data_IF_346964124768
#
_entry.id   IF_346964124768
#
_cell.length_a   1.000
_cell.length_b   1.000
_cell.length_c   1.000
_cell.angle_alpha   90.00
_cell.angle_beta   90.00
_cell.angle_gamma   90.00
#
_symmetry.space_group_name_H-M   'P 1'
#
loop_
_entity.id
_entity.type
_entity.pdbx_description
1 polymer ?
#
# COMPACT_ATOMS: atom_id res chain seq x y z
N UNK A 1 -13.99 21.51 -22.74
CA UNK A 1 -12.90 20.29 -23.26
C UNK A 1 -13.71 19.23 -22.69
N UNK A 2 -14.05 17.78 -23.59
CA UNK A 2 -15.07 16.90 -22.90
C UNK A 2 -13.61 16.09 -21.92
N UNK A 3 -13.69 15.65 -20.76
CA UNK A 3 -13.12 14.85 -20.19
C UNK A 3 -13.45 13.64 -20.31
N UNK A 4 -13.74 13.13 -21.16
CA UNK A 4 -13.73 11.53 -21.97
C UNK A 4 -12.54 11.60 -23.34
N UNK A 5 -12.10 12.78 -23.97
CA UNK A 5 -11.16 12.88 -25.18
C UNK A 5 -10.13 13.08 -24.53
N UNK A 6 -9.43 13.45 -23.46
CA UNK A 6 -8.23 13.45 -22.61
C UNK A 6 -7.45 12.03 -22.47
N UNK A 7 -8.76 11.10 -21.91
CA UNK A 7 -8.30 10.19 -21.84
C UNK A 7 -8.10 8.76 -22.89
N UNK A 8 -8.21 9.25 -23.90
CA UNK A 8 -8.01 8.65 -24.81
C UNK A 8 -7.02 8.35 -25.65
N UNK A 9 -5.86 9.35 -25.09
CA UNK A 9 -4.38 9.32 -25.79
C UNK A 9 -3.56 8.81 -24.87
N UNK A 10 -3.50 8.52 -23.63
CA UNK A 10 -3.00 8.15 -22.02
C UNK A 10 -3.45 6.70 -21.36
N UNK A 11 -4.73 6.16 -21.80
CA UNK A 11 -4.41 4.91 -21.08
C UNK A 11 -3.88 3.64 -21.99
N UNK A 12 -3.70 2.83 -20.76
CA UNK A 12 -3.08 1.48 -20.77
C UNK A 12 -3.54 0.74 -22.25
N UNK A 13 -3.34 0.03 -23.08
CA UNK A 13 -3.79 -0.86 -24.01
C UNK A 13 -4.62 -1.71 -22.96
N UNK A 14 -5.55 -2.37 -23.46
CA UNK A 14 -6.58 -3.73 -22.85
C UNK A 14 -5.61 -5.06 -22.47
N UNK A 15 -4.42 -5.25 -23.34
CA UNK A 15 -3.73 -6.39 -23.35
C UNK A 15 -2.93 -5.85 -22.20
N UNK A 16 -2.19 -4.81 -21.47
CA UNK A 16 -1.50 -4.40 -20.81
C UNK A 16 -2.43 -4.68 -19.46
N UNK A 17 -4.11 -3.70 -19.31
CA UNK A 17 -4.72 -4.37 -18.12
C UNK A 17 -5.19 -5.52 -17.42
N UNK A 18 -5.05 -6.35 -18.86
CA UNK A 18 -5.51 -7.86 -18.22
C UNK A 18 -3.84 -8.74 -17.73
N UNK A 19 -2.73 -8.28 -18.45
CA UNK A 19 -1.90 -8.66 -18.05
C UNK A 19 -1.27 -8.29 -16.68
N UNK A 20 -1.68 -6.93 -16.27
CA UNK A 20 -1.75 -6.31 -14.74
C UNK A 20 -2.68 -7.01 -13.76
N UNK A 21 -3.55 -7.16 -13.96
CA UNK A 21 -4.30 -7.78 -13.44
C UNK A 21 -3.93 -9.40 -13.18
N UNK A 22 -3.87 -10.30 -14.08
CA UNK A 22 -2.89 -11.34 -14.11
C UNK A 22 -2.22 -11.61 -13.12
N UNK A 23 -1.32 -10.65 -13.48
CA UNK A 23 0.09 -10.60 -12.27
C UNK A 23 -0.58 -10.19 -11.13
N UNK A 24 -1.31 -9.19 -10.79
CA UNK A 24 -1.93 -8.74 -9.57
C UNK A 24 -2.19 -9.85 -8.94
N UNK A 25 -2.85 -10.77 -9.38
CA UNK A 25 -3.58 -11.77 -9.00
C UNK A 25 -2.41 -13.02 -8.26
N UNK A 26 -1.75 -13.28 -9.49
CA UNK A 26 -0.65 -13.97 -9.54
C UNK A 26 0.15 -13.56 -8.19
N UNK A 27 0.83 -12.84 -8.48
CA UNK A 27 1.79 -11.96 -7.10
C UNK A 27 0.78 -12.47 -5.42
N UNK A 28 -0.36 -11.89 -5.38
CA UNK A 28 -1.54 -11.84 -4.92
C UNK A 28 -1.30 -13.52 -4.06
N UNK A 29 -1.80 -14.65 -4.51
CA UNK A 29 -2.14 -15.84 -4.64
C UNK A 29 -0.54 -16.38 -4.10
N UNK A 30 0.69 -16.31 -4.55
CA UNK A 30 2.26 -16.42 -4.38
C UNK A 30 2.70 -16.11 -3.09
N UNK A 31 2.21 -14.72 -2.81
CA UNK A 31 2.48 -14.13 -1.69
C UNK A 31 0.92 -14.41 -0.21
N UNK A 32 0.04 -15.11 -0.70
CA UNK A 32 -1.04 -16.28 0.51
C UNK A 32 -0.39 -17.44 0.92
N UNK A 33 0.06 -17.91 -0.29
CA UNK A 33 1.09 -19.58 -0.36
C UNK A 33 2.34 -19.01 0.73
N UNK A 34 3.31 -18.16 -0.05
CA UNK A 34 4.24 -17.88 1.15
C UNK A 34 3.94 -17.38 2.83
N UNK A 35 3.07 -16.66 2.94
CA UNK A 35 2.81 -16.26 4.34
C UNK A 35 1.76 -17.86 5.03
N UNK A 36 1.17 -18.60 4.43
CA UNK A 36 0.63 -19.95 4.86
C UNK A 36 1.64 -20.88 5.27
N UNK A 37 3.01 -20.62 4.46
CA UNK A 37 4.42 -21.39 4.56
C UNK A 37 4.90 -21.15 6.06
N UNK A 38 4.85 -19.79 6.20
CA UNK A 38 5.60 -19.19 7.27
C UNK A 38 5.50 -19.58 8.62
N UNK A 39 3.95 -20.16 9.03
CA UNK A 39 3.03 -20.67 9.38
C UNK A 39 2.98 -19.53 11.42
N UNK A 40 3.44 -18.79 10.63
CA UNK A 40 2.63 -17.22 11.29
C UNK A 40 1.60 -16.55 11.21
N UNK A 41 0.83 -16.98 12.36
CA UNK A 41 -0.65 -16.06 12.05
C UNK A 41 -0.04 -14.47 12.06
N UNK A 42 0.50 -14.04 12.65
CA UNK A 42 0.57 -12.18 12.47
C UNK A 42 0.76 -11.53 11.59
N UNK A 43 1.88 -12.61 10.64
CA UNK A 43 1.86 -12.73 9.19
C UNK A 43 0.62 -12.58 8.00
N UNK A 44 -0.03 -13.49 8.87
CA UNK A 44 -1.41 -13.59 7.34
C UNK A 44 -2.07 -12.28 8.08
N UNK A 45 -2.38 -11.74 9.13
CA UNK A 45 -2.96 -10.44 9.33
C UNK A 45 -2.38 -9.43 8.83
N UNK A 46 -0.97 -9.46 8.79
CA UNK A 46 0.03 -8.51 8.38
C UNK A 46 -0.23 -7.91 6.48
N UNK A 47 -0.42 -9.24 6.06
CA UNK A 47 -0.61 -9.66 4.51
C UNK A 47 -1.52 -8.87 4.11
N UNK A 48 -2.82 -9.47 4.61
CA UNK A 48 -4.16 -9.33 4.30
C UNK A 48 -4.50 -7.32 4.42
N UNK A 49 -4.43 -7.14 5.64
CA UNK A 49 -4.17 -5.75 5.88
C UNK A 49 -3.54 -5.46 4.68
N UNK A 50 -2.29 -5.61 4.31
CA UNK A 50 -1.20 -4.87 3.55
C UNK A 50 -2.07 -4.65 1.68
N UNK A 51 -3.36 -5.70 1.63
CA UNK A 51 -3.85 -5.71 0.52
C UNK A 51 -5.42 -5.10 0.83
N UNK A 52 -6.51 -5.80 1.36
CA UNK A 52 -7.91 -5.44 1.61
C UNK A 52 -7.57 -3.85 2.05
N UNK A 53 -6.81 -3.79 3.43
CA UNK A 53 -7.15 -2.59 4.02
C UNK A 53 -5.76 -1.29 3.50
N UNK A 54 -5.39 -1.38 2.94
CA UNK A 54 -4.15 -1.02 2.02
C UNK A 54 -5.03 0.07 0.58
N UNK A 55 -5.57 -0.94 -0.01
CA UNK A 55 -6.78 -0.99 -0.88
C UNK A 55 -7.70 0.23 -0.54
N UNK A 56 -8.28 -0.71 0.33
CA UNK A 56 -9.13 0.56 0.90
C UNK A 56 -9.18 1.66 1.70
N UNK A 57 -7.84 1.71 2.03
CA UNK A 57 -7.37 3.22 2.66
C UNK A 57 -7.18 4.03 1.40
N UNK A 58 -5.96 3.61 0.11
CA UNK A 58 -5.89 3.90 -0.58
C UNK A 58 -7.25 4.69 -1.36
N UNK A 59 -7.89 3.67 -1.71
CA UNK A 59 -9.40 3.97 -2.02
C UNK A 59 -10.09 5.28 -1.61
N UNK A 60 -10.20 5.16 -0.16
CA UNK A 60 -10.77 6.55 0.38
C UNK A 60 -9.52 7.76 -0.15
N UNK A 61 -8.55 7.79 0.47
CA UNK A 61 -7.07 8.79 -0.06
C UNK A 61 -7.34 9.08 -1.64
N UNK A 62 -7.85 7.96 -2.54
CA UNK A 62 -7.47 8.28 -3.98
C UNK A 62 -8.73 9.09 -4.78
N UNK A 63 -9.76 8.46 -4.05
CA UNK A 63 -11.53 8.57 -4.72
C UNK A 63 -11.99 10.05 -4.50
N UNK A 64 -11.43 10.94 -3.40
CA UNK A 64 -12.35 11.83 -2.92
C UNK A 64 -10.51 12.50 -1.70
N UNK A 65 -10.02 12.50 -1.64
CA UNK A 65 -9.14 13.13 -0.87
C UNK A 65 -7.88 13.86 -1.63
N UNK A 66 -6.34 13.12 -1.15
CA UNK A 66 -5.34 13.85 -1.26
C UNK A 66 -4.68 13.22 -2.37
N UNK A 67 -4.93 11.87 -3.03
CA UNK A 67 -4.21 11.65 -4.23
C UNK A 67 -4.63 12.13 -5.23
N UNK A 68 -5.84 11.88 -5.78
CA UNK A 68 -6.63 12.17 -6.18
C UNK A 68 -6.32 11.39 -7.75
N UNK A 69 -6.25 10.12 -7.94
CA UNK A 69 -6.27 8.92 -9.23
C UNK A 69 -7.21 8.66 -9.78
N UNK A 70 -6.49 8.18 -11.09
CA UNK A 70 -8.28 7.72 -12.00
C UNK A 70 -7.13 6.29 -12.49
N UNK A 71 -7.93 5.46 -12.16
CA UNK A 71 -7.58 4.12 -12.85
C UNK A 71 -8.54 4.02 -14.10
N UNK A 72 -8.11 3.42 -14.85
CA UNK A 72 -8.74 2.75 -16.50
C UNK A 72 -10.09 2.16 -16.17
N UNK A 73 -11.25 2.50 -16.56
CA UNK A 73 -12.56 1.59 -16.01
C UNK A 73 -12.52 0.48 -16.41
N UNK A 74 -11.75 -0.14 -17.55
CA UNK A 74 -11.54 -1.32 -18.01
C UNK A 74 -11.18 -2.65 -16.94
N UNK A 75 -11.00 -2.25 -15.69
CA UNK A 75 -10.55 -2.85 -14.40
C UNK A 75 -11.50 -3.48 -14.12
N UNK A 76 -11.35 -5.07 -13.94
CA UNK A 76 -12.33 -5.84 -13.05
C UNK A 76 -12.34 -4.74 -11.41
N UNK A 77 -13.54 -4.69 -11.31
CA UNK A 77 -14.10 -3.50 -10.43
C UNK A 77 -14.15 -4.78 -8.83
N UNK A 78 -13.24 -4.48 -7.78
CA UNK A 78 -13.57 -5.14 -6.69
C UNK A 78 -14.53 -4.50 -5.85
N UNK A 79 -15.38 -2.99 -5.73
CA UNK A 79 -15.93 -2.53 -5.12
C UNK A 79 -16.42 -1.06 -5.73
N UNK A 80 -17.62 -0.96 -5.92
CA UNK A 80 -18.13 0.49 -6.59
C UNK A 80 -18.66 1.25 -4.62
N UNK A 81 -18.12 2.59 -4.59
CA UNK A 81 -18.56 3.44 -3.64
C UNK A 81 -18.67 4.83 -4.20
N UNK A 82 -19.90 5.47 -3.62
CA UNK A 82 -20.09 7.09 -3.91
C UNK A 82 -19.82 7.18 -5.46
N UNK A 83 -19.72 6.47 -6.73
CA UNK A 83 -19.81 6.73 -7.98
C UNK A 83 -18.65 6.07 -8.53
N UNK A 84 -17.73 6.26 -7.47
CA UNK A 84 -16.03 5.45 -8.07
C UNK A 84 -15.89 4.18 -7.83
N UNK A 85 -15.16 3.92 -8.82
CA UNK A 85 -15.14 2.38 -8.77
C UNK A 85 -13.22 1.88 -8.16
N UNK A 86 -13.46 0.85 -7.36
CA UNK A 86 -11.76 0.35 -7.32
C UNK A 86 -11.71 -0.84 -8.06
N UNK A 87 -10.53 -0.15 -8.57
CA UNK A 87 -9.75 -1.57 -9.54
C UNK A 87 -9.33 -2.66 -8.71
N UNK A 88 -9.84 -3.60 -8.78
CA UNK A 88 -9.25 -5.42 -7.98
C UNK A 88 -8.03 -5.73 -7.98
N UNK A 89 -6.86 -5.37 -9.41
CA UNK A 89 -5.83 -5.26 -9.25
C UNK A 89 -5.01 -4.32 -8.36
N UNK A 90 -5.22 -2.99 -8.00
CA UNK A 90 -4.67 -2.44 -7.36
C UNK A 90 -4.81 -3.02 -6.05
N UNK A 91 -6.23 -2.71 -5.53
CA UNK A 91 -6.48 -4.01 -4.17
C UNK A 91 -5.29 -4.95 -3.84
N UNK A 92 -5.37 -6.22 -5.36
CA UNK A 92 -4.43 -7.33 -4.90
C UNK A 92 -2.86 -6.77 -4.71
N UNK A 93 -2.73 -5.74 -5.50
CA UNK A 93 -0.95 -5.85 -5.52
C UNK A 93 -0.45 -5.10 -4.47
N UNK A 94 -1.37 -4.30 -3.73
CA UNK A 94 -0.37 -3.78 -2.44
C UNK A 94 0.26 -4.46 -1.55
N UNK A 95 -0.82 -5.68 -1.16
CA UNK A 95 0.18 -7.02 -0.80
C UNK A 95 1.17 -7.59 -1.58
N UNK A 96 1.60 -7.54 -2.32
CA UNK A 96 2.99 -7.81 -3.10
C UNK A 96 4.48 -6.51 -2.88
N UNK A 97 3.74 -5.09 -3.22
CA UNK A 97 4.54 -3.91 -2.78
C UNK A 97 4.51 -3.64 -1.24
N UNK A 98 4.26 -3.84 -0.31
CA UNK A 98 4.33 -2.86 1.45
C UNK A 98 4.11 -4.88 1.91
N UNK A 99 3.16 -5.58 1.67
CA UNK A 99 2.84 -6.85 2.43
C UNK A 99 4.02 -7.75 2.35
N UNK A 100 4.39 -8.83 1.44
CA UNK A 100 5.46 -9.87 1.14
C UNK A 100 7.20 -8.85 2.05
N UNK A 101 7.09 -7.82 1.19
CA UNK A 101 8.26 -7.28 1.66
C UNK A 101 8.31 -7.17 3.39
N UNK A 102 7.19 -6.98 3.76
CA UNK A 102 7.09 -6.28 5.55
C UNK A 102 7.22 -7.99 5.77
N UNK A 103 6.91 -8.46 5.44
CA UNK A 103 7.14 -9.96 5.82
C UNK A 103 8.10 -10.82 5.90
N UNK A 104 8.94 -10.97 4.59
CA UNK A 104 10.28 -11.17 4.79
C UNK A 104 11.34 -10.26 5.40
N UNK A 105 11.22 -8.94 5.75
CA UNK A 105 12.24 -8.06 6.60
C UNK A 105 11.68 -8.66 7.84
N UNK A 106 10.29 -9.17 8.43
CA UNK A 106 10.49 -10.10 9.62
C UNK A 106 10.60 -10.99 9.72
N UNK A 107 11.00 -11.96 9.06
CA UNK A 107 11.55 -13.10 8.80
C UNK A 107 12.80 -13.09 9.20
N UNK A 108 13.23 -12.55 8.50
CA UNK A 108 14.74 -12.65 8.70
C UNK A 108 15.27 -11.07 8.89
N UNK A 109 14.80 -10.65 10.65
CA UNK A 109 15.01 -9.36 10.67
C UNK A 109 16.02 -9.58 11.69
N UNK A 110 16.50 -10.74 12.29
CA UNK A 110 17.21 -11.02 13.42
C UNK A 110 18.60 -11.48 12.62
N UNK A 111 18.62 -11.18 11.47
CA UNK A 111 19.65 -11.38 10.41
C UNK A 111 19.97 -10.03 10.31
N UNK A 112 18.81 -9.02 9.93
CA UNK A 112 19.36 -7.61 9.77
C UNK A 112 20.04 -6.82 10.84
N UNK A 113 18.95 -7.54 11.94
CA UNK A 113 19.81 -6.75 13.45
C UNK A 113 21.11 -7.19 13.66
N UNK A 114 21.70 -8.13 13.28
CA UNK A 114 23.24 -8.99 13.37
C UNK A 114 24.12 -7.91 12.28
N UNK A 115 23.22 -7.93 11.18
CA UNK A 115 24.56 -7.36 9.98
C UNK A 115 24.24 -5.86 10.17
N UNK A 116 22.99 -5.14 10.40
CA UNK A 116 22.81 -3.51 10.21
C UNK A 116 22.98 -2.72 11.46
N UNK A 117 22.89 -3.76 12.82
CA UNK A 117 22.43 -3.10 13.96
C UNK A 117 20.45 -3.01 13.64
N UNK A 118 20.05 -2.49 15.17
CA UNK A 118 18.49 -2.40 14.95
C UNK A 118 18.60 -0.82 14.12
N UNK A 119 19.04 0.13 14.04
CA UNK A 119 18.97 1.40 13.80
C UNK A 119 19.44 1.78 12.01
N UNK A 120 20.61 0.92 11.72
CA UNK A 120 20.63 0.28 9.95
C UNK A 120 19.55 -0.34 9.32
N UNK A 121 18.88 -1.21 10.32
CA UNK A 121 17.82 -1.82 9.29
C UNK A 121 16.51 -1.28 9.25
N UNK A 122 16.17 -0.30 10.38
CA UNK A 122 15.14 0.96 10.17
C UNK A 122 15.50 1.70 8.90
N UNK A 123 16.39 2.22 8.96
CA UNK A 123 17.07 3.33 7.90
C UNK A 123 16.93 2.32 6.65
N UNK A 124 17.41 0.74 6.58
CA UNK A 124 17.10 0.17 5.34
C UNK A 124 15.87 0.28 5.19
N UNK A 125 15.02 -0.44 5.47
CA UNK A 125 13.51 0.02 5.44
C UNK A 125 12.79 1.08 4.82
N UNK A 126 13.14 1.83 5.35
CA UNK A 126 12.88 3.55 5.22
C UNK A 126 13.57 3.86 3.87
N UNK A 127 14.55 3.30 3.57
CA UNK A 127 14.94 3.62 2.12
C UNK A 127 14.41 2.70 1.05
N UNK A 128 14.03 1.13 1.47
CA UNK A 128 13.47 0.19 0.52
C UNK A 128 12.07 1.40 0.17
N UNK A 129 11.21 1.27 0.96
CA UNK A 129 9.77 2.62 0.83
C UNK A 129 10.38 3.77 0.05
N UNK A 130 11.53 4.33 0.44
CA UNK A 130 11.17 5.55 -0.27
C UNK A 130 11.56 4.96 -1.83
N UNK A 131 12.64 4.44 -1.84
CA UNK A 131 12.94 3.86 -3.62
C UNK A 131 12.45 3.08 -4.22
N UNK A 132 11.15 2.35 -3.33
CA UNK A 132 10.58 1.32 -4.13
C UNK A 132 9.21 1.74 -4.58
N UNK A 133 8.59 2.42 -3.72
CA UNK A 133 7.57 3.26 -4.25
C UNK A 133 7.52 4.06 -5.38
N UNK A 134 8.28 5.30 -5.83
CA UNK A 134 8.50 5.61 -7.02
C UNK A 134 8.89 4.54 -8.19
N UNK A 135 10.01 3.77 -8.05
CA UNK A 135 10.12 2.23 -9.21
C UNK A 135 8.19 1.70 -9.73
N UNK A 136 7.92 1.48 -8.29
CA UNK A 136 6.67 1.30 -8.51
C UNK A 136 5.65 2.03 -9.33
N UNK A 137 5.23 3.18 -8.30
CA UNK A 137 5.09 4.37 -8.82
C UNK A 137 5.17 4.91 -10.49
N UNK A 138 6.05 5.18 -10.49
CA UNK A 138 6.73 5.84 -11.98
C UNK A 138 6.31 4.99 -12.75
N UNK A 139 6.79 3.63 -12.92
CA UNK A 139 6.53 2.36 -13.53
C UNK A 139 4.85 2.59 -14.33
N UNK A 140 3.67 2.77 -12.89
CA UNK A 140 2.56 2.75 -13.69
C UNK A 140 2.05 3.46 -14.45
N UNK A 141 2.54 5.29 -13.93
CA UNK A 141 1.86 6.14 -14.37
C UNK A 141 2.73 6.83 -15.81
N UNK A 142 4.02 6.58 -15.87
CA UNK A 142 4.85 6.87 -17.01
C UNK A 142 5.36 5.49 -18.10
N UNK A 143 5.22 4.31 -17.84
CA UNK A 143 5.93 3.66 -18.70
C UNK A 143 4.48 2.83 -18.98
N UNK A 144 3.30 2.34 -18.10
CA UNK A 144 2.35 0.89 -18.43
C UNK A 144 0.87 1.87 -18.41
N UNK A 145 1.44 3.25 -18.25
CA UNK A 145 -0.25 4.13 -18.14
C UNK A 145 -1.43 3.52 -17.41
N UNK A 146 -1.35 2.84 -16.21
CA UNK A 146 -2.48 2.22 -15.64
C UNK A 146 -3.15 3.01 -14.65
N UNK A 147 -2.64 4.13 -14.27
CA UNK A 147 -3.17 5.53 -13.72
C UNK A 147 -2.81 6.73 -13.86
N UNK A 148 -3.24 7.62 -13.51
CA UNK A 148 -2.59 9.41 -13.70
C UNK A 148 -3.00 9.42 -12.55
N UNK A 149 -2.14 10.37 -12.05
CA UNK A 149 -2.22 11.82 -10.52
C UNK A 149 -2.94 12.98 -11.21
N UNK A 150 -3.63 13.67 -10.69
CA UNK A 150 -4.43 14.36 -10.82
C UNK A 150 -3.53 16.21 -10.52
N UNK A 151 -2.72 16.45 -10.30
CA UNK A 151 -1.62 17.23 -9.89
C UNK A 151 -1.07 18.07 -10.71
N UNK A 152 -0.71 19.04 -10.13
CA UNK A 152 0.15 20.24 -11.40
C UNK A 152 1.30 19.48 -11.54
N UNK A 153 2.20 19.59 -12.63
CA UNK A 153 3.02 19.37 -12.90
C UNK A 153 4.88 19.35 -12.30
N UNK A 154 4.57 20.40 -11.56
CA UNK A 154 5.45 21.04 -10.60
C UNK A 154 5.20 20.54 -9.22
N UNK A 155 4.59 19.59 -9.20
CA UNK A 155 4.27 18.63 -7.56
C UNK A 155 4.58 17.09 -8.29
N UNK A 156 4.88 16.73 -8.89
CA UNK A 156 4.84 15.54 -10.24
C UNK A 156 6.22 15.01 -10.37
N UNK A 157 6.78 14.17 -10.04
CA UNK A 157 7.87 12.90 -9.98
C UNK A 157 7.83 12.03 -11.04
N UNK A 158 7.93 12.08 -12.55
CA UNK A 158 7.93 11.16 -13.44
C UNK A 158 5.85 10.46 -13.32
N UNK A 159 5.12 11.71 -13.25
CA UNK A 159 3.63 11.14 -12.67
C UNK A 159 2.93 10.82 -11.82
N UNK A 160 4.04 10.55 -10.44
CA UNK A 160 4.15 10.38 -9.23
C UNK A 160 4.07 11.98 -8.38
N UNK A 161 3.55 12.01 -7.76
CA UNK A 161 3.59 12.69 -6.63
C UNK A 161 5.24 13.04 -5.52
N UNK A 162 5.34 14.25 -5.72
CA UNK A 162 7.33 13.77 -5.11
C UNK A 162 7.06 13.45 -3.68
N UNK A 163 5.53 13.70 -3.07
CA UNK A 163 5.32 13.38 -2.13
C UNK A 163 5.59 12.13 -1.73
N UNK A 164 5.04 11.16 -2.08
CA UNK A 164 5.32 9.50 -2.61
C UNK A 164 6.39 9.13 -1.93
N UNK A 165 7.32 9.95 -2.36
CA UNK A 165 8.71 9.51 -1.75
C UNK A 165 8.83 9.39 -0.14
N UNK A 166 8.46 9.90 0.48
CA UNK A 166 8.33 9.97 1.91
C UNK A 166 7.24 9.48 2.48
N UNK A 167 6.32 9.78 1.33
CA UNK A 167 5.00 8.51 2.54
C UNK A 167 4.96 6.61 1.81
N UNK A 168 6.58 6.66 0.74
CA UNK A 168 6.62 5.38 1.05
C UNK A 168 7.39 4.70 1.75
N UNK A 169 8.64 5.94 2.39
CA UNK A 169 9.20 5.22 3.22
C UNK A 169 8.37 5.30 4.61
N UNK A 170 7.65 6.05 4.76
CA UNK A 170 6.72 5.93 5.73
C UNK A 170 5.80 4.32 5.97
N UNK A 171 5.60 4.45 4.85
CA UNK A 171 4.63 3.21 4.87
C UNK A 171 5.58 1.60 4.82
N UNK A 172 6.93 1.90 4.65
CA UNK A 172 7.78 0.63 5.17
C UNK A 172 7.41 0.69 6.65
N UNK A 173 8.19 1.80 6.90
CA UNK A 173 8.75 2.07 8.44
C UNK A 173 7.43 1.83 9.47
N UNK A 174 6.33 2.52 9.61
CA UNK A 174 5.76 2.35 10.58
C UNK A 174 4.97 1.00 10.59
N UNK A 175 4.76 0.19 9.40
CA UNK A 175 4.91 -1.07 9.91
C UNK A 175 5.32 -2.20 10.09
N UNK A 176 6.31 -1.84 9.61
CA UNK A 176 7.85 -2.55 9.96
C UNK A 176 7.88 -2.55 11.71
N UNK A 177 8.05 -1.10 12.35
CA UNK A 177 8.09 -0.83 13.83
C UNK A 177 6.59 -1.17 14.17
N UNK A 178 5.65 -1.06 13.87
CA UNK A 178 4.41 -1.85 14.37
C UNK A 178 3.88 -3.12 14.77
N UNK A 179 4.56 -3.76 13.84
CA UNK A 179 4.66 -5.37 13.93
C UNK A 179 5.75 -5.81 15.19
N UNK A 180 6.59 -5.51 15.16
CA UNK A 180 7.48 -5.20 16.47
C UNK A 180 7.11 -5.16 17.67
N UNK A 181 6.41 -3.71 17.64
CA UNK A 181 5.69 -4.29 19.22
C UNK A 181 4.81 -5.07 19.34
N UNK A 182 3.72 -5.17 18.01
CA UNK A 182 2.75 -6.34 17.71
C UNK A 182 3.62 -7.94 18.78
N UNK A 183 4.59 -7.87 18.24
CA UNK A 183 5.21 -9.33 18.70
C UNK A 183 5.66 -8.81 20.00
N UNK A 184 5.85 -7.68 20.50
CA UNK A 184 6.28 -7.94 22.54
C UNK A 184 4.76 -7.77 23.09
N UNK A 185 3.80 -7.02 22.07
CA UNK A 185 2.37 -7.73 22.79
C UNK A 185 2.01 -8.79 23.28
N UNK A 186 1.89 -9.71 22.17
CA UNK A 186 1.54 -10.65 22.18
C UNK A 186 2.89 -12.03 22.98
N UNK A 187 3.88 -11.39 24.08
CA UNK A 187 4.28 -11.78 24.76
C UNK A 187 3.77 -11.67 26.00
N UNK A 188 3.34 -10.74 26.20
CA UNK A 188 2.76 -9.94 27.50
C UNK A 188 1.20 -10.10 27.64
N UNK A 189 0.22 -10.49 26.57
CA UNK A 189 -1.11 -10.88 26.31
C UNK A 189 -1.23 -12.13 27.17
N UNK A 190 -1.80 -12.68 28.39
CA UNK A 190 -2.29 -14.15 28.93
C UNK A 190 -2.94 -14.61 27.92
N UNK A 191 -2.75 -16.25 27.54
CA UNK A 191 -3.09 -17.25 27.01
C UNK A 191 -4.02 -17.64 27.50
N UNK A 192 -4.33 -17.88 28.80
CA UNK A 192 -4.67 -18.87 29.85
C UNK A 192 -6.06 -18.69 29.32
N UNK A 193 -6.70 -19.87 28.73
CA UNK A 193 -8.23 -20.06 28.98
C UNK A 193 -8.41 -20.03 27.19
N UNK A 194 -7.81 -19.55 26.08
CA UNK A 194 -7.72 -19.00 25.05
C UNK A 194 -7.60 -20.46 24.25
N UNK A 195 -7.73 -20.95 23.29
CA UNK A 195 -7.69 -22.20 22.43
C UNK A 195 -6.86 -21.89 21.65
N UNK A 196 -6.21 -23.11 21.00
CA UNK A 196 -5.43 -22.48 19.55
C UNK A 196 -5.76 -21.60 18.61
N UNK A 197 -6.97 -22.01 17.85
CA UNK A 197 -7.71 -20.93 17.21
C UNK A 197 -7.54 -19.44 17.42
N UNK A 198 -8.11 -19.83 18.59
CA UNK A 198 -8.36 -18.13 19.52
C UNK A 198 -6.59 -17.62 19.48
N UNK A 199 -5.89 -18.03 19.87
CA UNK A 199 -4.40 -17.73 19.73
C UNK A 199 -4.38 -17.34 18.55
N UNK A 200 -4.38 -17.95 17.34
CA UNK A 200 -3.90 -17.37 16.04
C UNK A 200 -4.56 -16.89 15.59
N UNK A 201 -5.90 -16.21 15.85
CA UNK A 201 -7.04 -15.57 15.80
C UNK A 201 -6.44 -14.07 16.38
N UNK A 202 -6.13 -13.80 17.39
CA UNK A 202 -5.69 -12.57 18.09
C UNK A 202 -4.35 -12.39 17.47
N UNK A 203 -3.44 -13.22 16.94
CA UNK A 203 -2.18 -12.73 16.23
C UNK A 203 -2.37 -12.32 14.85
N UNK A 204 -3.42 -12.54 14.19
CA UNK A 204 -3.73 -12.32 12.80
C UNK A 204 -4.33 -11.16 13.09
N UNK A 205 -5.33 -10.83 13.73
CA UNK A 205 -5.96 -9.54 14.19
C UNK A 205 -5.27 -8.26 14.64
N UNK A 206 -4.12 -8.18 15.43
CA UNK A 206 -3.42 -7.77 15.71
C UNK A 206 -2.04 -7.22 14.37
N UNK A 207 -1.51 -8.60 14.04
CA UNK A 207 -0.91 -8.32 12.68
C UNK A 207 -1.42 -6.92 11.64
N UNK A 208 -3.06 -7.43 11.31
CA UNK A 208 -3.88 -6.58 10.72
C UNK A 208 -4.14 -5.39 11.26
N UNK A 209 -4.22 -5.05 12.69
CA UNK A 209 -4.74 -3.58 13.27
C UNK A 209 -3.14 -2.78 13.15
N UNK A 210 -2.27 -3.74 13.53
CA UNK A 210 -0.88 -2.71 13.20
C UNK A 210 -0.49 -2.28 12.11
N UNK A 211 -1.06 -2.99 11.07
CA UNK A 211 -0.60 -2.85 9.59
C UNK A 211 -1.37 -1.54 9.13
N UNK A 212 -2.91 -1.54 9.44
CA UNK A 212 -3.75 -0.80 9.11
C UNK A 212 -3.69 0.92 9.75
N UNK A 213 -3.04 0.20 11.21
CA UNK A 213 -3.22 1.82 11.85
C UNK A 213 -1.45 2.44 11.66
N UNK A 214 -0.61 1.82 11.10
CA UNK A 214 0.31 2.07 10.61
C UNK A 214 0.29 2.84 8.62
N UNK A 215 -0.79 2.67 8.52
CA UNK A 215 -0.65 2.94 7.09
C UNK A 215 -1.77 4.00 7.33
N UNK A 216 -2.57 4.06 8.23
CA UNK A 216 -3.22 5.14 8.36
C UNK A 216 -2.60 6.00 8.67
N UNK A 217 -1.88 6.17 9.95
CA UNK A 217 -1.01 7.39 10.13
C UNK A 217 -0.08 8.09 9.08
N UNK A 218 0.15 7.42 8.15
CA UNK A 218 1.56 7.49 7.17
C UNK A 218 0.47 8.39 6.17
N UNK A 219 -0.59 7.66 5.72
CA UNK A 219 -1.69 8.98 5.21
C UNK A 219 -1.89 9.92 6.15
N UNK A 220 -2.14 10.09 7.32
CA UNK A 220 -2.70 11.34 7.70
C UNK A 220 -1.63 12.44 7.71
N UNK A 221 0.12 11.79 8.09
CA UNK A 221 0.99 12.53 8.29
C UNK A 221 1.29 12.96 5.95
N UNK A 222 1.07 12.24 5.82
CA UNK A 222 1.31 12.96 4.11
C UNK A 222 -0.17 14.06 3.58
N UNK A 223 -1.23 13.45 4.17
CA UNK A 223 -2.41 14.93 4.41
C UNK A 223 -1.92 15.78 4.75
N UNK A 224 -1.24 15.71 5.81
CA UNK A 224 -0.48 17.69 6.39
C UNK A 224 0.34 17.99 5.28
N UNK A 225 0.97 17.42 4.70
CA UNK A 225 1.73 17.99 3.81
C UNK A 225 0.92 18.34 2.44
N UNK A 226 -0.26 17.80 1.83
CA UNK A 226 -1.13 18.39 1.31
C UNK A 226 -1.59 19.34 1.66
N UNK A 227 -1.89 19.71 2.94
CA UNK A 227 -2.67 20.89 3.75
C UNK A 227 -1.86 22.00 3.52
N UNK A 228 -0.39 21.73 3.61
CA UNK A 228 0.84 22.90 3.58
C UNK A 228 1.17 23.38 2.31
N UNK A 229 1.25 22.22 1.15
CA UNK A 229 1.52 22.61 -0.19
C UNK A 229 0.85 23.56 -0.97
N UNK A 230 -0.73 23.84 -0.41
CA UNK A 230 -1.65 24.89 -1.38
C UNK A 230 -2.45 24.14 -2.17
N UNK A 231 -2.36 24.78 -2.91
CA UNK A 231 -3.43 24.25 -4.61
C UNK A 231 -2.47 23.23 -5.24
N UNK A 232 -1.97 22.22 -4.93
CA UNK A 232 -1.50 21.06 -5.66
C UNK A 232 -2.11 20.31 -7.46
N UNK A 233 -3.42 20.62 -7.03
CA UNK A 233 -4.65 20.49 -8.37
C UNK A 233 -4.44 20.96 -9.69
N UNK A 234 -4.50 20.52 -10.99
CA UNK A 234 -4.38 20.79 -12.12
C UNK A 234 -6.30 20.97 -12.49
N UNK A 235 -7.10 20.17 -11.40
CA UNK A 235 -8.44 20.19 -11.87
C UNK A 235 -8.90 20.98 -10.54
N UNK A 236 -9.90 21.76 -9.93
CA UNK A 236 -10.55 21.90 -9.18
C UNK A 236 -10.55 20.73 -8.61
N UNK A 237 -10.55 20.24 -6.61
CA UNK A 237 -11.16 19.68 -6.05
C UNK A 237 -12.77 19.94 -6.64
N UNK A 238 -13.05 18.80 -6.75
CA UNK A 238 -14.57 18.33 -6.98
C UNK A 238 -15.13 19.26 -5.68
N UNK A 239 -16.66 19.65 -6.22
CA UNK A 239 -17.02 20.07 -4.85
C UNK A 239 -17.55 19.23 -3.94
N UNK A 240 -16.96 19.34 -2.54
CA UNK A 240 -17.71 18.58 -1.45
C UNK A 240 -19.36 18.55 -1.64
#
# INVERSE_FOLDING_TARGET
>A
MNSQQYLAEDTANLQTIRLYETISLTLFAGGLIYVYRSRNPLFYGAYLASSVGGGVMEWVFDGKYYFRLTTDERFYTAWTMAGEKAALAMVLFYAFFFGIPLVLLHDYRSNLYATLGRSGTYVAVAVLGFVGTPIFECTNTSVAHIYKYHQKEEYLFHGMPYSNLWFGAMMMMFPFWALDQANVLLKLVSRAGLSVWEQRMLACELGFASVISAFFVAATVNGVWYCMAGDVWTTSPRLF
#
